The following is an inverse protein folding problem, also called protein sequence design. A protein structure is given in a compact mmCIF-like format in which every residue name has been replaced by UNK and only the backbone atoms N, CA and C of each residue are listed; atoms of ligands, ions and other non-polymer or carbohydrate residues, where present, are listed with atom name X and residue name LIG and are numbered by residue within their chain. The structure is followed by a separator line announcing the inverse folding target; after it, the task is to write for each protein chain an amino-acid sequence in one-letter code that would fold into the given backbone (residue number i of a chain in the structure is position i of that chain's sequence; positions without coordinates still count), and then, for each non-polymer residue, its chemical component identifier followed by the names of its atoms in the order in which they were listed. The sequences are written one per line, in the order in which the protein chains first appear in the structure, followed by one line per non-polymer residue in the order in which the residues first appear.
data_IF_522310656784
#
_entry.id   IF_522310656784
#
_cell.length_a   1.000
_cell.length_b   1.000
_cell.length_c   1.000
_cell.angle_alpha   90.00
_cell.angle_beta   90.00
_cell.angle_gamma   90.00
#
_symmetry.space_group_name_H-M   'P 1'
#
loop_
_entity.id
_entity.type
_entity.pdbx_description
1 polymer ?
#
# COMPACT_ATOMS: atom_id res chain seq x y z
N UNK A 1 1.91 11.81 -11.34
CA UNK A 1 1.54 11.05 -10.35
C UNK A 1 2.58 10.33 -9.34
N UNK A 2 2.89 10.84 -8.43
CA UNK A 2 4.39 10.32 -7.76
C UNK A 2 4.45 8.75 -7.57
N UNK A 3 3.05 7.93 -7.45
CA UNK A 3 3.24 6.63 -7.12
C UNK A 3 4.18 5.78 -8.41
N UNK A 4 3.57 6.06 -9.44
CA UNK A 4 3.88 5.16 -11.37
C UNK A 4 5.09 5.63 -11.26
N UNK A 5 6.06 6.93 -11.10
CA UNK A 5 7.37 6.89 -11.39
C UNK A 5 8.53 6.15 -10.11
N UNK A 6 7.58 5.64 -8.76
CA UNK A 6 8.49 4.59 -8.12
C UNK A 6 8.51 3.16 -8.66
N UNK A 7 7.51 2.68 -10.12
CA UNK A 7 7.88 1.29 -10.57
C UNK A 7 7.59 0.11 -9.33
N UNK A 8 6.94 0.52 -8.43
CA UNK A 8 6.64 -0.06 -6.83
C UNK A 8 5.10 -0.74 -7.35
N UNK A 9 4.84 -2.15 -7.12
CA UNK A 9 3.76 -2.69 -7.92
C UNK A 9 4.11 -3.82 -8.33
N UNK A 10 2.76 -4.74 -8.54
CA UNK A 10 2.61 -5.99 -9.02
C UNK A 10 2.41 -5.78 -10.48
N UNK A 11 4.07 -6.42 -11.17
CA UNK A 11 3.68 -6.75 -12.53
C UNK A 11 2.91 -7.65 -13.14
N UNK A 12 1.82 -6.79 -13.82
CA UNK A 12 0.83 -8.07 -14.41
C UNK A 12 1.46 -7.71 -15.98
N UNK A 13 1.15 -8.84 -16.57
CA UNK A 13 1.79 -9.31 -18.22
C UNK A 13 1.94 -8.10 -18.66
N UNK A 14 1.33 -6.58 -19.05
CA UNK A 14 1.39 -5.82 -20.06
C UNK A 14 1.41 -4.70 -19.29
N UNK A 15 1.38 -4.27 -17.64
CA UNK A 15 1.39 -3.60 -16.72
C UNK A 15 1.30 -3.57 -15.14
N UNK A 16 2.21 -2.83 -14.72
CA UNK A 16 2.26 -3.12 -13.16
C UNK A 16 1.33 -2.21 -12.42
N UNK A 17 0.86 -2.91 -11.44
CA UNK A 17 -0.21 -2.51 -10.83
C UNK A 17 0.18 -2.33 -9.18
N UNK A 18 0.31 -0.70 -9.14
CA UNK A 18 0.35 -0.42 -7.83
C UNK A 18 -0.74 0.54 -6.71
N UNK A 19 -1.60 1.01 -7.39
CA UNK A 19 -2.70 1.24 -6.67
C UNK A 19 -4.16 0.81 -7.07
N UNK A 20 -5.19 0.66 -6.33
CA UNK A 20 -6.72 0.58 -6.72
C UNK A 20 -7.33 1.65 -6.26
N UNK A 21 -8.01 2.64 -6.84
CA UNK A 21 -9.14 3.65 -6.09
C UNK A 21 -10.07 2.92 -6.93
N UNK A 22 -11.49 2.88 -5.62
CA UNK A 22 -12.51 2.48 -5.97
C UNK A 22 -14.01 2.95 -4.84
N UNK A 23 -14.13 4.21 -5.21
CA UNK A 23 -15.17 5.52 -4.46
C UNK A 23 -14.14 5.53 -2.96
N UNK A 24 -14.52 5.73 -2.32
CA UNK A 24 -13.75 5.77 -0.86
C UNK A 24 -12.71 4.88 -0.40
N UNK A 25 -12.70 3.45 -1.12
CA UNK A 25 -11.75 2.67 -1.05
C UNK A 25 -10.44 2.43 -1.71
N UNK A 26 -9.01 2.24 -0.99
CA UNK A 26 -7.87 2.17 -1.81
C UNK A 26 -7.38 1.73 -1.29
N UNK A 27 -6.82 0.18 -2.39
CA UNK A 27 -5.69 -0.68 -2.31
C UNK A 27 -4.64 -0.78 -2.75
N UNK A 28 -3.60 -0.76 -2.18
CA UNK A 28 -2.41 -1.23 -2.11
C UNK A 28 -1.77 -2.34 -2.44
N UNK A 29 -0.97 -2.73 -3.56
CA UNK A 29 -0.43 -3.85 -3.82
C UNK A 29 1.42 -3.82 -3.86
N UNK A 30 2.11 -4.10 -3.43
CA UNK A 30 3.40 -4.25 -3.82
C UNK A 30 3.73 -5.71 -3.10
N UNK A 31 4.87 -6.09 -4.27
CA UNK A 31 6.02 -7.25 -4.05
C UNK A 31 6.03 -7.90 -2.74
N UNK A 32 6.50 -6.52 -1.96
CA UNK A 32 7.63 -6.58 -0.54
C UNK A 32 6.82 -5.68 0.41
N UNK A 33 7.23 -5.68 1.67
CA UNK A 33 7.10 -4.98 2.51
C UNK A 33 7.69 -3.36 2.69
N UNK A 34 8.84 -3.61 2.14
CA UNK A 34 9.63 -2.50 2.12
C UNK A 34 9.13 -1.42 0.95
N UNK A 35 8.31 -2.28 -0.01
CA UNK A 35 8.06 -1.30 -0.97
C UNK A 35 6.62 -0.85 -0.62
N UNK A 36 5.70 -2.02 -0.21
CA UNK A 36 4.70 -1.13 0.78
C UNK A 36 4.85 0.12 1.72
N UNK A 37 5.73 -0.19 2.64
CA UNK A 37 5.70 1.29 3.33
C UNK A 37 5.77 2.25 2.68
N UNK A 38 6.75 2.51 1.34
CA UNK A 38 7.28 3.62 0.35
C UNK A 38 6.15 3.67 0.61
N UNK A 39 4.99 2.79 -0.29
CA UNK A 39 3.53 3.37 -1.15
C UNK A 39 2.56 4.08 -0.31
N UNK A 40 2.66 3.52 1.26
CA UNK A 40 1.95 4.10 1.85
C UNK A 40 2.47 5.44 2.83
N UNK A 41 3.65 5.49 2.84
CA UNK A 41 4.53 6.89 3.28
C UNK A 41 3.98 8.33 2.08
N UNK A 42 3.96 8.00 0.89
CA UNK A 42 3.46 8.37 -0.25
C UNK A 42 1.73 8.39 -0.44
N UNK A 43 1.05 7.25 0.23
CA UNK A 43 -0.33 8.08 0.22
C UNK A 43 -0.28 8.58 1.16
N UNK A 44 -0.24 8.55 2.58
CA UNK A 44 -0.04 9.25 3.51
C UNK A 44 -0.02 11.25 3.08
N UNK A 45 1.48 11.55 2.54
CA UNK A 45 1.64 12.33 2.04
C UNK A 45 0.92 13.02 0.97
N UNK A 46 -0.12 12.34 0.26
CA UNK A 46 -1.08 12.83 -0.68
C UNK A 46 -2.05 12.80 0.09
N UNK A 47 -2.23 11.90 0.84
CA UNK A 47 -3.63 11.82 2.03
C UNK A 47 -3.54 13.52 2.83
N UNK A 48 -2.45 14.01 2.69
CA UNK A 48 -2.36 15.54 4.37
C UNK A 48 -2.28 16.27 3.13
N UNK A 49 -2.16 16.39 1.74
CA UNK A 49 -2.28 17.76 0.72
C UNK A 49 -3.47 17.34 0.71
N UNK A 50 -4.60 16.56 -0.01
CA UNK A 50 -5.67 16.55 0.06
C UNK A 50 -6.76 16.49 1.22
N UNK A 51 -6.08 16.62 2.54
CA UNK A 51 -6.61 16.31 3.96
C UNK A 51 -7.78 15.42 3.87
N UNK A 52 -7.35 14.05 3.35
CA UNK A 52 -8.47 12.67 3.21
C UNK A 52 -7.85 12.16 4.76
N UNK A 53 -8.42 11.61 5.57
CA UNK A 53 -8.16 11.11 6.82
C UNK A 53 -8.77 9.36 6.26
N UNK A 54 -7.55 8.80 6.54
CA UNK A 54 -7.23 7.30 6.76
C UNK A 54 -8.08 6.46 7.42
N UNK A 55 -9.24 5.88 7.45
CA UNK A 55 -9.78 5.05 8.84
C UNK A 55 -8.66 4.03 9.05
N UNK A 56 -7.81 4.40 9.85
CA UNK A 56 -6.81 3.31 10.40
C UNK A 56 -7.17 1.65 10.89
N UNK A 57 -8.59 2.06 11.84
CA UNK A 57 -9.35 1.11 12.15
C UNK A 57 -10.00 -0.02 10.94
N UNK A 58 -10.71 0.55 9.94
CA UNK A 58 -10.97 -0.26 8.81
C UNK A 58 -10.15 -0.81 7.49
N UNK A 59 -8.90 -0.02 7.57
CA UNK A 59 -7.60 -0.52 6.83
C UNK A 59 -7.11 -1.63 7.68
N UNK A 60 -6.77 -2.74 6.62
CA UNK A 60 -5.96 -3.51 6.92
C UNK A 60 -4.37 -4.01 6.17
N UNK A 61 -3.71 -4.29 6.60
CA UNK A 61 -2.38 -5.42 5.57
C UNK A 61 -2.77 -6.47 5.59
N UNK A 62 -2.70 -7.63 3.92
CA UNK A 62 -2.67 -8.70 3.97
C UNK A 62 -1.57 -8.96 3.52
N UNK A 63 -1.11 -10.10 4.05
CA UNK A 63 0.06 -10.74 2.85
C UNK A 63 -0.36 -11.99 2.59
N UNK A 64 -0.20 -11.92 1.48
CA UNK A 64 -0.18 -13.14 0.20
C UNK A 64 0.66 -14.02 0.68
N UNK A 65 1.38 -15.21 0.90
CA UNK A 65 2.41 -16.26 0.79
C UNK A 65 2.07 -17.76 0.74
N UNK A 66 2.51 -18.81 -0.07
CA UNK A 66 2.49 -20.03 0.22
C UNK A 66 2.62 -20.82 1.88
N UNK A 67 1.63 -21.15 1.99
CA UNK A 67 2.00 -21.55 3.11
C UNK A 67 2.81 -22.25 4.14
N UNK A 68 4.52 -22.25 3.29
CA UNK A 68 5.66 -22.79 4.21
C UNK A 68 6.70 -21.55 4.21
N UNK A 69 6.09 -20.83 3.74
CA UNK A 69 7.10 -19.56 3.78
C UNK A 69 6.66 -18.95 4.95
N UNK A 70 8.25 -18.42 5.33
CA UNK A 70 8.06 -17.40 6.92
C UNK A 70 7.35 -16.30 7.15
N UNK A 71 6.08 -16.31 7.97
CA UNK A 71 5.38 -15.24 7.92
C UNK A 71 6.58 -13.72 8.11
N UNK A 72 6.32 -12.91 7.20
CA UNK A 72 7.22 -11.66 7.29
C UNK A 72 6.58 -10.76 8.89
N UNK A 73 7.14 -9.89 9.15
CA UNK A 73 6.42 -9.27 10.37
C UNK A 73 6.78 -7.79 10.34
N UNK A 74 5.80 -7.52 9.27
CA UNK A 74 5.28 -6.23 8.80
C UNK A 74 3.65 -5.75 9.81
N UNK A 75 3.79 -4.96 10.70
CA UNK A 75 2.94 -4.41 11.45
C UNK A 75 2.96 -3.10 10.36
N UNK A 76 1.74 -2.07 9.71
CA UNK A 76 1.39 -0.76 9.04
C UNK A 76 1.35 -0.59 10.36
N UNK A 77 3.19 0.45 10.57
CA UNK A 77 3.27 1.61 11.25
C UNK A 77 1.91 2.66 11.74
N UNK A 78 1.34 2.13 12.99
CA UNK A 78 0.23 3.27 12.75
C UNK A 78 0.10 4.44 12.94
N UNK A 79 -0.13 5.32 11.99
CA UNK A 79 0.10 6.46 12.06
C UNK A 79 -0.69 7.25 13.20
N UNK A 80 0.05 7.41 14.23
CA UNK A 80 -0.24 8.33 15.36
C UNK A 80 -0.70 9.57 15.06
N UNK A 81 -1.85 9.99 15.68
CA UNK A 81 -2.65 11.60 15.54
C UNK A 81 -1.49 12.31 15.74
#
# INVERSE_FOLDING_TARGET
MELNDMNLGIGLKDSNLSILLYADDIALLAKNEKDLQQMLDKLQDWCKRWRVLINTSKSKCVHFRKSRAKPTNFEVQRWSK
#
